data_IF_689733823432
#
_entry.id   IF_689733823432
#
_cell.length_a   1.000
_cell.length_b   1.000
_cell.length_c   1.000
_cell.angle_alpha   90.00
_cell.angle_beta   90.00
_cell.angle_gamma   90.00
#
_symmetry.space_group_name_H-M   'P 1'
#
loop_
_entity.id
_entity.type
_entity.pdbx_description
1 polymer ?
#
# COMPACT_ATOMS: atom_id res chain seq x y z
N UNK A 1 25.76 -13.14 -3.50
CA UNK A 1 24.33 -13.40 -3.83
C UNK A 1 23.45 -12.05 -3.77
N UNK A 2 22.50 -12.44 -4.88
CA UNK A 2 21.83 -11.59 -5.10
C UNK A 2 20.87 -11.07 -4.00
N UNK A 3 20.99 -9.75 -3.63
CA UNK A 3 19.86 -9.40 -2.29
C UNK A 3 18.53 -8.87 -2.72
N UNK A 4 17.36 -9.61 -2.48
CA UNK A 4 16.22 -9.77 -2.74
C UNK A 4 15.91 -8.24 -2.73
N UNK A 5 15.62 -7.82 -1.64
CA UNK A 5 15.48 -6.07 -1.60
C UNK A 5 16.21 -5.22 -2.39
N UNK A 6 17.13 -5.28 -3.11
CA UNK A 6 17.86 -4.68 -4.31
C UNK A 6 17.62 -4.59 -5.41
N UNK A 7 17.54 -6.30 -5.80
CA UNK A 7 16.57 -6.51 -7.03
C UNK A 7 15.19 -5.90 -7.19
N UNK A 8 14.07 -6.26 -6.29
CA UNK A 8 12.97 -5.95 -6.25
C UNK A 8 12.97 -4.49 -6.21
N UNK A 9 13.74 -3.56 -5.84
CA UNK A 9 14.06 -1.92 -5.54
C UNK A 9 14.45 -1.77 -7.30
N UNK A 10 15.21 -2.53 -7.77
CA UNK A 10 15.32 -2.04 -9.11
C UNK A 10 14.73 -2.55 -9.88
N UNK A 11 14.00 -3.23 -9.81
CA UNK A 11 12.73 -3.81 -10.77
C UNK A 11 10.99 -2.87 -10.68
N UNK A 12 11.17 -2.29 -9.64
CA UNK A 12 9.65 -1.06 -8.98
C UNK A 12 9.95 -0.18 -9.47
N UNK A 13 11.26 0.90 -9.62
CA UNK A 13 11.29 1.96 -9.26
C UNK A 13 10.73 2.33 -10.35
N UNK A 14 10.39 2.45 -11.76
CA UNK A 14 9.62 2.94 -12.52
C UNK A 14 7.89 2.85 -12.69
N UNK A 15 7.78 1.84 -11.37
CA UNK A 15 5.98 2.02 -11.49
C UNK A 15 6.09 2.32 -10.31
N UNK A 16 6.88 2.93 -9.42
CA UNK A 16 7.09 3.32 -8.12
C UNK A 16 6.78 5.15 -8.31
N UNK A 17 8.17 5.60 -9.22
CA UNK A 17 7.99 6.85 -9.66
C UNK A 17 6.71 7.30 -10.26
N UNK A 18 6.19 5.95 -11.62
CA UNK A 18 4.76 6.72 -11.90
C UNK A 18 3.54 6.83 -11.09
N UNK A 19 3.72 5.90 -10.23
CA UNK A 19 2.49 6.05 -8.95
C UNK A 19 2.97 7.26 -7.51
N UNK A 20 3.96 7.68 -7.86
CA UNK A 20 4.56 9.00 -7.00
C UNK A 20 4.03 10.28 -7.97
N UNK A 21 3.93 10.56 -9.38
CA UNK A 21 3.57 11.29 -10.25
C UNK A 21 2.12 11.23 -10.47
N UNK A 22 1.33 10.46 -9.73
CA UNK A 22 -0.18 10.21 -9.99
C UNK A 22 -0.20 11.68 -9.20
N UNK A 23 -1.99 12.34 -9.73
CA UNK A 23 -2.19 13.75 -9.45
C UNK A 23 -2.46 13.56 -7.82
N UNK A 24 -3.36 12.69 -7.31
CA UNK A 24 -3.65 12.35 -5.77
C UNK A 24 -2.25 12.38 -5.06
N UNK A 25 -1.50 11.49 -5.51
CA UNK A 25 0.07 11.21 -4.85
C UNK A 25 0.60 12.63 -4.72
N UNK A 26 0.74 13.23 -5.52
CA UNK A 26 1.63 14.35 -5.53
C UNK A 26 0.41 15.29 -4.61
N UNK A 27 -0.73 15.61 -5.21
CA UNK A 27 -1.32 16.39 -4.13
C UNK A 27 -1.19 16.57 -2.42
N UNK A 28 -1.09 14.91 -1.90
CA UNK A 28 -1.06 14.71 -1.04
C UNK A 28 0.83 14.98 -0.07
N UNK A 29 1.44 14.40 -1.18
CA UNK A 29 3.12 15.16 -1.05
C UNK A 29 3.12 16.65 -0.74
N UNK A 30 2.60 17.16 -1.55
CA UNK A 30 2.11 18.80 -1.27
C UNK A 30 1.78 19.45 -0.51
N UNK A 31 0.61 18.60 0.70
CA UNK A 31 -0.09 19.00 1.26
C UNK A 31 -1.16 19.88 0.58
N UNK A 32 -1.80 19.43 -0.56
CA UNK A 32 -2.88 20.44 -1.24
C UNK A 32 -4.02 19.22 -1.90
N UNK A 33 -3.94 18.27 -1.12
CA UNK A 33 -5.07 17.32 -1.21
C UNK A 33 -6.37 17.54 -0.11
N UNK A 34 -7.54 17.63 -1.00
CA UNK A 34 -9.12 18.01 -0.42
C UNK A 34 -9.30 16.88 0.53
N UNK A 35 -10.18 17.03 1.31
CA UNK A 35 -10.58 16.41 2.67
C UNK A 35 -11.62 15.57 1.80
N UNK A 36 -12.51 15.47 0.77
CA UNK A 36 -12.74 14.60 -0.25
C UNK A 36 -12.29 13.77 -0.77
N UNK A 37 -10.85 14.32 -1.62
CA UNK A 37 -10.13 13.61 -2.52
C UNK A 37 -9.20 12.08 -1.56
N UNK A 38 -8.95 12.99 -0.05
CA UNK A 38 -8.47 12.14 0.80
C UNK A 38 -9.23 11.25 1.29
N UNK A 39 -10.34 11.08 1.92
CA UNK A 39 -11.40 10.46 1.94
C UNK A 39 -11.70 9.19 1.13
N UNK A 40 -11.47 9.40 -0.30
CA UNK A 40 -11.98 8.35 -1.34
C UNK A 40 -10.16 7.93 -1.89
N UNK A 41 -9.38 8.47 -1.46
CA UNK A 41 -7.91 7.79 -1.55
C UNK A 41 -7.90 6.56 -0.75
N UNK A 42 -8.12 6.99 0.72
CA UNK A 42 -8.16 6.40 2.13
C UNK A 42 -9.27 5.14 1.47
N UNK A 43 -10.62 5.06 1.32
CA UNK A 43 -11.24 4.14 0.26
C UNK A 43 -10.83 3.01 -0.35
N UNK A 44 -9.78 3.57 -1.28
CA UNK A 44 -9.33 2.81 -2.29
C UNK A 44 -8.07 1.90 -1.31
N UNK A 45 -7.06 2.75 -0.58
CA UNK A 45 -6.40 1.66 0.09
C UNK A 45 -7.17 0.79 1.02
N UNK A 46 -7.95 1.03 1.85
CA UNK A 46 -8.74 -0.09 2.45
C UNK A 46 -9.41 -1.25 1.40
N UNK A 47 -9.53 -1.20 0.76
CA UNK A 47 -10.27 -2.00 -0.54
C UNK A 47 -8.90 -2.95 -0.58
N UNK A 48 -8.06 -2.21 -1.08
CA UNK A 48 -6.61 -2.80 -1.18
C UNK A 48 -6.44 -4.09 0.15
N UNK A 49 -6.22 -3.76 0.95
CA UNK A 49 -5.66 -3.79 2.51
C UNK A 49 -7.14 -4.93 3.09
N UNK A 50 -8.05 -4.60 2.86
CA UNK A 50 -9.09 -5.73 3.38
C UNK A 50 -9.09 -6.92 2.63
N UNK A 51 -8.99 -6.53 0.80
CA UNK A 51 -8.77 -7.82 0.34
C UNK A 51 -7.58 -8.93 0.55
N UNK A 52 -6.26 -7.80 0.71
CA UNK A 52 -4.79 -8.36 0.95
C UNK A 52 -4.95 -9.33 1.98
N UNK A 53 -5.11 -8.69 3.47
CA UNK A 53 -5.19 -9.10 4.41
C UNK A 53 -6.13 -10.70 4.50
N UNK A 54 -7.09 -10.42 4.13
CA UNK A 54 -8.36 -11.57 4.23
C UNK A 54 -7.50 -12.88 3.41
N UNK A 55 -6.94 -12.33 1.88
CA UNK A 55 -6.15 -13.26 1.60
C UNK A 55 -4.80 -13.91 2.47
N UNK A 56 -4.16 -13.52 3.09
CA UNK A 56 -2.80 -13.39 3.69
C UNK A 56 -3.18 -14.44 5.22
N UNK A 57 -4.13 -13.82 5.82
CA UNK A 57 -4.87 -15.55 6.71
C UNK A 57 -5.33 -16.30 6.23
N UNK A 58 -5.93 -16.54 4.95
CA UNK A 58 -6.46 -17.56 4.44
C UNK A 58 -5.34 -18.37 3.67
N UNK A 59 -4.41 -17.97 3.62
CA UNK A 59 -3.14 -18.82 2.97
C UNK A 59 -2.13 -19.37 3.92
N UNK A 60 -2.00 -18.09 5.06
CA UNK A 60 -1.42 -18.28 5.83
C UNK A 60 -0.22 -19.56 6.07
N UNK A 61 0.77 -19.65 5.25
CA UNK A 61 1.55 -20.53 5.28
C UNK A 61 2.92 -19.95 6.30
N UNK A 62 3.48 -21.34 6.66
CA UNK A 62 4.62 -21.49 7.87
C UNK A 62 5.64 -20.00 7.70
N UNK A 63 6.31 -20.21 6.51
CA UNK A 63 7.12 -19.04 6.21
C UNK A 63 6.58 -17.82 5.89
N UNK A 64 5.62 -17.17 6.55
CA UNK A 64 4.64 -16.21 7.20
C UNK A 64 4.80 -15.79 8.35
N UNK A 65 4.73 -17.08 9.21
CA UNK A 65 4.91 -17.03 10.93
C UNK A 65 5.87 -16.06 11.41
N UNK A 66 6.78 -16.36 10.61
CA UNK A 66 8.35 -15.29 10.74
C UNK A 66 8.25 -13.87 10.89
N UNK A 67 7.23 -13.44 10.10
CA UNK A 67 7.13 -12.28 10.14
C UNK A 67 6.39 -11.41 10.54
N UNK A 68 5.45 -11.98 11.76
CA UNK A 68 4.53 -11.58 12.62
C UNK A 68 3.27 -11.23 12.14
N UNK A 69 1.86 -11.26 13.55
CA UNK A 69 0.89 -11.71 12.59
C UNK A 69 0.33 -9.44 12.39
N UNK A 70 0.91 -8.94 13.25
CA UNK A 70 0.92 -7.23 13.48
C UNK A 70 1.01 -6.76 12.00
N UNK A 71 1.99 -7.39 10.67
CA UNK A 71 1.84 -6.35 9.94
C UNK A 71 0.30 -6.91 9.03
N UNK A 72 -0.22 -7.33 9.05
CA UNK A 72 -1.41 -7.93 8.48
C UNK A 72 -3.03 -6.86 9.68
N UNK A 73 -2.68 -5.17 9.87
CA UNK A 73 -3.35 -4.53 10.66
C UNK A 73 -4.13 -3.32 9.88
N UNK A 74 -3.63 -3.12 9.08
CA UNK A 74 -3.84 -1.80 7.94
C UNK A 74 -5.36 -1.83 7.14
N UNK A 75 -6.23 -2.46 7.63
CA UNK A 75 -7.55 -2.41 7.14
C UNK A 75 -7.79 -1.85 8.47
N UNK A 76 -7.83 -1.95 9.91
CA UNK A 76 -7.78 -1.31 11.05
C UNK A 76 -7.94 -0.29 10.97
N UNK A 77 -6.73 0.22 10.73
CA UNK A 77 -6.13 1.95 10.73
C UNK A 77 -6.74 2.73 9.93
N UNK A 78 -7.46 1.90 8.42
CA UNK A 78 -7.94 2.89 7.78
C UNK A 78 -9.64 3.24 7.81
N UNK A 79 -9.57 2.21 8.72
CA UNK A 79 -11.22 2.23 9.24
C UNK A 79 -10.85 3.34 10.18
N UNK A 80 -10.16 3.35 10.98
CA UNK A 80 -9.98 4.01 12.25
C UNK A 80 -9.82 6.02 11.68
N UNK A 81 -9.01 5.82 10.65
CA UNK A 81 -8.80 7.40 10.00
C UNK A 81 -10.44 7.64 9.10
N UNK A 82 -10.81 6.96 8.53
CA UNK A 82 -12.59 6.46 7.83
C UNK A 82 -13.56 7.02 8.86
N UNK A 83 -13.11 6.57 9.63
CA UNK A 83 -14.29 6.90 11.25
C UNK A 83 -14.14 8.34 11.61
N UNK A 84 -13.00 8.75 11.74
CA UNK A 84 -13.11 10.09 12.07
C UNK A 84 -12.90 11.37 10.89
N UNK A 85 -13.05 10.99 9.66
CA UNK A 85 -13.85 11.55 8.73
C UNK A 85 -15.42 11.65 8.70
N UNK A 86 -16.10 11.06 9.13
CA UNK A 86 -17.62 10.57 9.08
C UNK A 86 -17.77 9.72 8.23
N UNK A 87 -16.86 8.85 7.33
CA UNK A 87 -17.56 8.13 6.32
C UNK A 87 -17.82 6.94 6.87
N UNK A 88 -19.11 6.73 6.91
CA UNK A 88 -19.93 5.47 7.49
C UNK A 88 -20.10 4.21 6.13
N UNK A 89 -19.71 4.54 4.76
CA UNK A 89 -19.74 3.58 3.60
C UNK A 89 -18.45 3.31 2.91
N UNK A 90 -18.06 1.68 3.80
CA UNK A 90 -16.77 1.13 2.93
C UNK A 90 -17.43 0.88 1.59
N UNK A 91 -16.67 1.84 0.42
CA UNK A 91 -17.43 1.20 -0.89
C UNK A 91 -16.97 0.43 -1.14
N UNK A 92 -17.59 -0.49 -1.75
CA UNK A 92 -17.27 -1.80 -2.35
C UNK A 92 -16.51 -1.45 -3.71
N UNK A 93 -14.77 -0.85 -2.86
CA UNK A 93 -13.61 -0.43 -3.87
C UNK A 93 -13.58 -2.25 -5.01
N UNK A 94 -12.88 -1.48 -5.85
CA UNK A 94 -12.50 -2.68 -6.63
C UNK A 94 -11.43 -3.75 -6.04
N UNK A 95 -11.98 -5.21 -5.68
CA UNK A 95 -11.23 -6.05 -4.79
C UNK A 95 -9.41 -6.09 -5.44
N UNK A 96 -8.86 -5.84 -4.79
CA UNK A 96 -7.16 -6.56 -5.37
C UNK A 96 -7.26 -7.87 -5.91
N UNK A 97 -7.16 -7.40 -7.46
CA UNK A 97 -7.43 -9.07 -8.08
C UNK A 97 -5.51 -9.70 -8.05
N UNK A 98 -6.22 -11.10 -7.50
CA UNK A 98 -4.64 -12.16 -7.34
C UNK A 98 -5.24 -13.49 -7.27
N UNK A 99 -4.73 -14.45 -8.14
CA UNK A 99 -4.53 -15.73 -7.94
C UNK A 99 -5.18 -16.15 -6.84
N UNK A 100 -6.11 -17.17 -7.00
CA UNK A 100 -6.61 -18.22 -4.99
C UNK A 100 -5.46 -18.08 -4.40
N UNK A 101 -3.92 -18.51 -4.75
CA UNK A 101 -3.01 -19.02 -4.00
C UNK A 101 -1.88 -18.49 -4.42
N UNK A 102 -1.21 -17.51 -3.77
CA UNK A 102 0.37 -17.20 -3.84
C UNK A 102 1.11 -17.97 -3.43
N UNK A 103 2.46 -18.12 -4.28
CA UNK A 103 3.38 -18.69 -3.28
C UNK A 103 4.14 -18.07 -2.82
N UNK A 104 5.56 -18.27 -2.27
CA UNK A 104 6.11 -17.75 -1.46
C UNK A 104 6.86 -16.25 -1.72
N UNK A 105 7.35 -16.72 -3.20
CA UNK A 105 7.56 -15.56 -4.06
C UNK A 105 7.06 -14.25 -4.18
N UNK A 106 5.80 -14.60 -4.50
CA UNK A 106 4.68 -13.96 -5.18
C UNK A 106 4.29 -13.04 -3.64
N UNK A 107 4.16 -14.08 -2.57
CA UNK A 107 3.44 -13.23 -1.39
C UNK A 107 4.64 -12.26 -0.83
N UNK A 108 5.94 -12.40 -1.22
CA UNK A 108 6.88 -11.57 -0.77
C UNK A 108 7.10 -10.44 -1.49
N UNK A 109 6.48 -10.42 -2.91
CA UNK A 109 6.55 -9.12 -3.68
C UNK A 109 5.29 -8.15 -3.09
N UNK A 110 3.99 -8.91 -2.50
CA UNK A 110 3.08 -7.89 -2.21
C UNK A 110 3.88 -7.27 -1.34
N UNK A 111 3.97 -8.20 0.02
CA UNK A 111 4.62 -7.64 1.28
C UNK A 111 5.85 -6.99 1.14
N UNK A 112 6.55 -6.72 -0.28
CA UNK A 112 7.68 -5.53 -0.31
C UNK A 112 7.21 -4.26 -0.44
N UNK A 113 5.78 -4.03 -1.08
CA UNK A 113 5.25 -2.93 -1.75
C UNK A 113 4.38 -2.36 -0.06
N UNK A 114 4.13 -3.27 0.40
CA UNK A 114 3.00 -2.79 1.75
C UNK A 114 3.72 -3.20 2.87
N UNK A 115 5.05 -3.11 2.98
CA UNK A 115 6.12 -2.70 4.06
C UNK A 115 7.04 -1.30 3.52
N UNK A 116 7.06 -1.52 2.38
CA UNK A 116 7.72 -0.55 1.54
C UNK A 116 6.69 0.99 1.90
N UNK A 117 5.51 1.10 1.65
CA UNK A 117 4.44 1.88 1.75
C UNK A 117 4.34 2.65 3.13
N UNK A 118 5.00 1.85 4.31
CA UNK A 118 5.15 2.69 5.64
C UNK A 118 6.10 3.29 5.67
N UNK A 119 7.10 3.35 4.70
CA UNK A 119 8.79 4.39 5.06
C UNK A 119 7.50 5.48 4.09
N UNK A 120 7.26 5.44 2.87
CA UNK A 120 6.53 6.55 2.59
C UNK A 120 5.48 7.73 3.34
N UNK A 121 4.87 6.52 3.53
CA UNK A 121 3.55 6.89 4.35
C UNK A 121 4.01 7.23 5.75
N UNK A 122 5.26 7.56 6.29
CA UNK A 122 6.03 8.49 7.31
C UNK A 122 6.35 9.98 7.03
N UNK A 123 6.53 10.20 5.57
CA UNK A 123 7.04 11.26 5.23
C UNK A 123 5.49 12.17 4.60
N UNK A 124 4.86 11.43 3.75
CA UNK A 124 3.25 12.00 3.72
C UNK A 124 2.69 12.03 5.12
N UNK A 125 2.93 11.88 6.20
CA UNK A 125 2.07 11.96 7.47
C UNK A 125 2.05 13.58 8.07
N UNK A 126 3.81 13.88 7.67
CA UNK A 126 3.70 15.26 7.96
C UNK A 126 2.99 16.30 7.08
N UNK A 127 2.48 15.92 6.07
CA UNK A 127 1.67 16.75 4.86
C UNK A 127 0.60 16.38 5.22
N UNK A 128 -0.31 16.34 6.14
CA UNK A 128 -1.81 15.97 6.30
C UNK A 128 -2.64 16.82 7.48
N UNK A 129 -1.64 17.56 8.02
CA UNK A 129 -1.87 18.29 8.94
C UNK A 129 -2.92 19.38 8.95
N UNK A 130 -3.27 19.48 7.77
CA UNK A 130 -4.37 20.37 7.05
C UNK A 130 -5.92 20.10 7.36
N UNK A 131 -5.57 18.34 7.17
CA UNK A 131 -7.09 17.74 6.92
C UNK A 131 -7.88 17.89 8.34
N UNK A 132 -8.83 17.12 8.89
CA UNK A 132 -8.99 16.37 9.70
C UNK A 132 -9.03 15.03 10.21
N UNK A 133 -9.08 14.85 11.78
CA UNK A 133 -8.85 13.63 12.04
C UNK A 133 -7.05 14.00 12.90
N UNK A 134 -7.10 12.73 13.90
CA UNK A 134 -5.85 12.80 14.64
C UNK A 134 -5.11 11.73 13.83
N UNK A 135 -3.66 12.24 14.31
CA UNK A 135 -2.43 11.26 13.84
C UNK A 135 -2.81 10.47 12.71
N UNK A 136 -3.55 10.53 11.71
CA UNK A 136 -3.31 9.84 10.18
C UNK A 136 -3.25 8.45 10.50
N UNK A 137 -3.54 7.63 11.19
CA UNK A 137 -3.13 6.73 11.82
C UNK A 137 -2.30 5.44 10.77
N UNK A 138 -3.12 5.24 9.13
CA UNK A 138 -2.71 4.89 8.29
C UNK A 138 -1.44 5.24 7.58
N UNK A 139 -1.23 6.71 7.79
CA UNK A 139 0.43 6.99 7.08
C UNK A 139 1.50 7.36 7.87
N UNK A 140 0.95 7.35 9.62
CA UNK A 140 1.35 7.31 10.76
C UNK A 140 1.98 5.61 10.69
N UNK A 141 1.64 5.25 10.66
CA UNK A 141 1.84 3.66 10.65
C UNK A 141 2.79 2.61 12.02
N UNK A 142 3.96 2.71 11.77
CA UNK A 142 4.33 2.07 12.96
C UNK A 142 4.94 2.81 13.71
N UNK A 143 5.18 4.44 13.69
CA UNK A 143 5.54 5.62 14.08
C UNK A 143 7.05 5.49 13.93
N UNK A 144 7.65 5.52 15.26
CA UNK A 144 9.11 5.00 15.65
C UNK A 144 9.58 3.64 15.51
N UNK A 145 8.39 2.75 15.33
CA UNK A 145 9.37 1.33 15.16
C UNK A 145 9.20 0.95 13.44
N UNK A 146 8.68 2.18 12.63
CA UNK A 146 8.85 1.87 10.77
C UNK A 146 10.07 1.23 10.37
N UNK A 147 11.20 2.04 10.80
CA UNK A 147 12.35 1.54 10.23
C UNK A 147 13.16 -0.03 11.04
N UNK A 148 13.19 0.28 12.09
CA UNK A 148 13.03 -1.69 12.60
C UNK A 148 11.96 -2.56 12.27
N UNK A 149 11.37 -2.39 11.48
CA UNK A 149 10.26 -3.53 11.26
C UNK A 149 10.07 -3.44 9.58
N UNK A 150 10.70 -2.39 9.15
CA UNK A 150 11.44 -2.67 7.49
C UNK A 150 12.87 -3.35 7.72
N UNK A 151 13.82 -2.78 8.49
CA UNK A 151 14.72 -3.90 8.58
C UNK A 151 14.68 -5.66 9.07
N UNK A 152 13.75 -5.79 9.70
CA UNK A 152 13.16 -7.12 10.12
C UNK A 152 13.12 -7.94 9.04
N UNK A 153 11.75 -7.06 8.25
CA UNK A 153 11.30 -7.38 7.06
C UNK A 153 12.22 -7.52 6.18
N UNK A 154 13.40 -7.12 5.76
CA UNK A 154 14.01 -7.06 4.70
C UNK A 154 15.12 -8.32 5.13
N UNK A 155 15.45 -8.61 5.99
CA UNK A 155 16.02 -10.16 6.64
C UNK A 155 15.75 -11.07 6.47
N UNK A 156 14.15 -10.66 6.42
CA UNK A 156 13.01 -12.22 6.12
C UNK A 156 13.27 -12.20 4.52
N UNK A 157 12.43 -10.93 3.78
CA UNK A 157 12.82 -11.00 2.17
C UNK A 157 13.92 -11.78 1.77
N UNK A 158 15.25 -11.55 2.04
CA UNK A 158 16.43 -12.20 1.58
C UNK A 158 16.60 -13.18 2.08
N UNK A 159 16.10 -13.86 2.94
CA UNK A 159 16.29 -15.34 3.47
C UNK A 159 15.18 -16.32 2.54
N UNK A 160 14.12 -15.89 2.51
CA UNK A 160 12.88 -16.29 1.53
C UNK A 160 12.80 -16.22 0.28
N UNK A 161 13.67 -14.90 -0.13
CA UNK A 161 13.63 -14.79 -1.87
C UNK A 161 14.82 -15.44 -2.13
N UNK A 162 15.44 -16.65 -2.22
CA UNK A 162 17.18 -16.96 -2.91
C UNK A 162 17.36 -16.77 -4.19
N UNK A 163 16.73 -18.33 -4.74
CA UNK A 163 16.44 -17.95 -6.11
C UNK A 163 16.29 -17.20 -7.20
N UNK A 164 16.80 -17.27 -8.41
CA UNK A 164 16.63 -16.17 -9.52
C UNK A 164 15.27 -16.60 -10.03
N UNK A 165 14.57 -17.57 -10.23
CA UNK A 165 13.18 -17.44 -10.52
C UNK A 165 12.30 -16.83 -9.59
N UNK A 166 12.12 -16.95 -8.41
CA UNK A 166 11.78 -16.21 -7.26
C UNK A 166 12.03 -15.18 -7.57
N UNK A 167 13.19 -14.18 -7.61
CA UNK A 167 13.11 -12.93 -7.12
C UNK A 167 12.58 -12.31 -8.66
N UNK A 168 12.58 -13.18 -9.65
CA UNK A 168 11.70 -12.69 -10.80
C UNK A 168 9.96 -12.76 -10.46
N UNK A 169 9.49 -13.82 -9.67
CA UNK A 169 8.14 -13.75 -9.33
C UNK A 169 8.20 -13.08 -8.74
N UNK A 170 8.53 -12.56 -7.41
CA UNK A 170 8.56 -11.56 -6.35
C UNK A 170 8.64 -10.04 -6.86
N UNK A 171 9.60 -9.67 -8.00
CA UNK A 171 9.30 -8.51 -8.67
C UNK A 171 8.41 -7.83 -9.89
N UNK A 172 7.88 -9.54 -10.20
CA UNK A 172 6.69 -9.45 -10.83
C UNK A 172 5.38 -8.85 -10.31
N UNK A 173 5.23 -9.74 -8.92
CA UNK A 173 3.77 -9.09 -8.49
C UNK A 173 4.30 -7.57 -7.54
N UNK A 174 5.67 -7.81 -7.11
CA UNK A 174 5.54 -6.15 -6.98
C UNK A 174 5.32 -5.19 -7.35
N UNK A 175 5.73 -5.04 -8.89
CA UNK A 175 5.23 -4.04 -10.08
C UNK A 175 3.66 -4.27 -10.38
N UNK A 176 3.19 -5.66 -10.17
CA UNK A 176 1.77 -5.64 -10.65
C UNK A 176 0.80 -5.04 -9.56
N UNK A 177 1.42 -4.89 -8.33
CA UNK A 177 0.68 -4.29 -7.06
C UNK A 177 1.14 -2.74 -7.36
N UNK A 178 2.23 -1.97 -7.41
CA UNK A 178 1.90 -0.61 -7.80
C UNK A 178 1.44 -0.23 -9.04
N UNK A 179 1.08 -1.40 -10.09
CA UNK A 179 0.29 -1.02 -10.94
C UNK A 179 -0.94 -0.89 -10.98
N UNK A 180 -1.57 -2.01 -10.07
CA UNK A 180 -2.90 -1.57 -9.58
C UNK A 180 -3.00 -0.47 -8.30
N UNK A 181 -2.57 0.15 -7.37
CA UNK A 181 -2.70 1.38 -6.84
C UNK A 181 -2.75 2.31 -7.98
N UNK A 182 -1.07 2.75 -8.79
CA UNK A 182 -1.31 3.73 -9.97
C UNK A 182 -2.67 3.46 -10.77
N UNK A 183 -3.26 2.45 -11.11
CA UNK A 183 -4.34 2.10 -11.76
C UNK A 183 -5.70 2.90 -11.34
N UNK A 184 -5.78 2.82 -9.65
CA UNK A 184 -6.78 2.97 -9.37
C UNK A 184 -6.77 4.61 -8.57
N UNK A 185 -5.49 5.23 -8.58
CA UNK A 185 -5.70 6.40 -8.17
C UNK A 185 -6.06 7.48 -9.43
N UNK A 186 -5.28 6.95 -10.37
CA UNK A 186 -5.64 7.20 -11.98
C UNK A 186 -6.86 7.23 -12.61
N UNK A 187 -7.76 6.45 -12.04
CA UNK A 187 -9.23 6.18 -12.34
C UNK A 187 -10.23 7.21 -11.11
N UNK A 188 -9.38 7.24 -10.03
CA UNK A 188 -10.30 7.67 -8.98
C UNK A 188 -9.71 9.66 -9.49
N UNK A 189 -8.74 9.84 -9.95
CA UNK A 189 -8.55 11.21 -10.37
C UNK A 189 -9.35 11.79 -11.17
N UNK A 190 -9.27 10.76 -12.11
CA UNK A 190 -10.04 11.15 -13.40
C UNK A 190 -11.63 11.45 -13.29
N UNK A 191 -11.89 10.30 -12.15
CA UNK A 191 -13.69 10.70 -11.54
C UNK A 191 -13.78 11.90 -10.88
N UNK A 192 -13.12 12.19 -9.91
CA UNK A 192 -12.97 13.55 -9.26
C UNK A 192 -12.50 14.52 -10.33
N UNK A 193 -12.25 14.76 -10.88
CA UNK A 193 -12.48 15.92 -12.13
C UNK A 193 -13.26 16.43 -12.32
N UNK A 194 -14.34 14.80 -13.33
CA UNK A 194 -15.18 14.76 -14.09
C UNK A 194 -17.04 15.39 -13.16
N UNK A 195 -16.63 14.95 -11.81
CA UNK A 195 -17.27 15.50 -10.70
C UNK A 195 -17.36 17.18 -10.41
N UNK A 196 -16.19 18.02 -10.60
CA UNK A 196 -15.72 19.33 -10.37
C UNK A 196 -16.14 19.60 -11.34
N UNK A 197 -16.28 19.80 -12.84
CA UNK A 197 -16.76 20.46 -14.03
C UNK A 197 -18.00 20.62 -13.81
N UNK A 198 -18.65 22.20 -13.70
CA UNK A 198 -19.95 22.00 -13.58
C UNK A 198 -20.39 21.85 -15.52
N UNK A 199 -21.67 20.76 -15.06
CA UNK A 199 -22.67 20.73 -16.25
C UNK A 199 -23.20 21.61 -16.56
N UNK A 200 -22.76 22.51 -17.46
CA UNK A 200 -22.96 23.10 -18.50
C UNK A 200 -24.01 23.15 -19.54
#
# INVERSE_FOLDING_TARGET
MIQAREFLKNATAPEHQLLDDSPLVRQLADGTITIDSYRHLLEEYLAFFQSWETHAETTYPEWVRDLGSFRFCRTSWLEEDLDQLGSTKVLIGSKFYQPSKLNHAQFAGVMYVVEGSSLGGMHLSRKLGHLPGENHRFFTGYGSDTMPNWASFVTWLNKTVTHQEDLKLAAGTAVETFRWFRNRFDQLATKLKDSSEPHE
#
